data_IF_329035351682
#
_entry.id   IF_329035351682
#
_cell.length_a   1.000
_cell.length_b   1.000
_cell.length_c   1.000
_cell.angle_alpha   90.00
_cell.angle_beta   90.00
_cell.angle_gamma   90.00
#
_symmetry.space_group_name_H-M   'P 1'
#
loop_
_entity.id
_entity.type
_entity.pdbx_description
1 polymer ?
#
# COMPACT_ATOMS: atom_id res chain seq x y z
N UNK A 1 -41.13 13.11 39.68
CA UNK A 1 -41.19 13.77 38.00
C UNK A 1 -39.73 13.81 37.67
N UNK A 2 -39.26 12.51 36.90
CA UNK A 2 -39.46 12.37 35.71
C UNK A 2 -38.40 13.38 34.41
N UNK A 3 -38.03 13.08 33.88
CA UNK A 3 -37.43 13.67 32.42
C UNK A 3 -35.98 14.54 31.93
N UNK A 4 -35.05 13.03 31.53
CA UNK A 4 -34.87 13.25 30.13
C UNK A 4 -33.54 14.36 29.47
N UNK A 5 -32.65 14.01 29.75
CA UNK A 5 -31.44 12.91 28.77
C UNK A 5 -31.30 14.01 27.62
N UNK A 6 -30.63 14.80 27.21
CA UNK A 6 -30.08 15.46 25.72
C UNK A 6 -28.84 15.22 25.53
N UNK A 7 -28.26 13.96 24.89
CA UNK A 7 -27.45 12.91 24.40
C UNK A 7 -26.87 14.40 22.78
N UNK A 8 -26.04 15.38 22.80
CA UNK A 8 -25.39 15.64 21.62
C UNK A 8 -24.37 15.16 21.99
N UNK A 9 -24.70 13.70 21.11
CA UNK A 9 -22.94 13.11 20.68
C UNK A 9 -22.94 13.10 19.15
N UNK A 10 -22.61 14.47 18.63
CA UNK A 10 -22.60 14.58 17.33
C UNK A 10 -21.27 14.25 16.58
N UNK A 11 -21.43 12.68 17.04
CA UNK A 11 -20.08 12.00 16.19
C UNK A 11 -20.37 12.50 14.61
N UNK A 12 -19.74 12.88 14.39
CA UNK A 12 -19.21 13.39 12.74
C UNK A 12 -18.46 11.97 12.05
N UNK A 13 -19.18 11.16 11.85
CA UNK A 13 -18.70 10.01 11.69
C UNK A 13 -18.34 10.46 9.92
N UNK A 14 -17.07 10.95 9.89
CA UNK A 14 -16.58 11.47 8.17
C UNK A 14 -14.92 11.08 8.29
N UNK A 15 -15.34 9.52 8.28
CA UNK A 15 -14.11 8.96 8.38
C UNK A 15 -14.21 7.50 7.32
N UNK A 16 -14.11 8.40 5.85
CA UNK A 16 -14.06 7.71 4.57
C UNK A 16 -12.75 6.39 4.24
N UNK A 17 -12.99 5.41 4.86
CA UNK A 17 -11.98 4.29 4.83
C UNK A 17 -10.74 4.39 4.01
N UNK A 18 -10.15 4.41 4.83
CA UNK A 18 -8.73 4.08 4.86
C UNK A 18 -8.84 1.89 4.90
N UNK A 19 -8.02 1.50 4.15
CA UNK A 19 -8.34 -0.10 4.21
C UNK A 19 -7.01 -0.54 4.09
N UNK A 20 -6.68 -0.93 5.46
CA UNK A 20 -5.14 -1.56 5.21
C UNK A 20 -5.44 -2.84 4.69
N UNK A 21 -4.71 -3.01 4.05
CA UNK A 21 -4.43 -4.23 3.12
C UNK A 21 -3.08 -5.06 3.61
N UNK A 22 -3.03 -6.35 4.43
CA UNK A 22 -1.66 -7.31 4.85
C UNK A 22 -0.92 -8.07 3.37
N UNK A 23 0.01 -8.75 3.30
CA UNK A 23 0.74 -9.28 2.50
C UNK A 23 -0.21 -10.31 2.16
N UNK A 24 -1.27 -11.20 2.92
CA UNK A 24 -1.96 -11.90 2.58
C UNK A 24 -3.30 -11.72 2.19
N UNK A 25 -4.01 -11.06 2.48
CA UNK A 25 -5.13 -10.19 2.10
C UNK A 25 -5.19 -10.07 0.20
N UNK A 26 -6.09 -10.87 0.09
CA UNK A 26 -6.20 -11.02 -1.54
C UNK A 26 -6.58 -9.52 -1.61
N UNK A 27 -5.87 -8.82 -3.16
CA UNK A 27 -6.14 -7.56 -3.34
C UNK A 27 -6.05 -7.13 -4.93
N UNK A 28 -6.41 -5.91 -5.79
CA UNK A 28 -5.96 -6.19 -7.21
C UNK A 28 -4.98 -4.95 -7.11
N UNK A 29 -3.38 -4.68 -7.03
CA UNK A 29 -2.84 -4.07 -7.38
C UNK A 29 -1.75 -4.70 -8.27
N UNK A 30 -0.54 -3.75 -8.53
CA UNK A 30 0.70 -3.48 -9.46
C UNK A 30 1.35 -3.29 -9.18
N UNK A 31 2.76 -3.27 -9.58
CA UNK A 31 4.17 -2.80 -9.81
C UNK A 31 4.60 -1.37 -10.47
N UNK A 32 4.96 -0.28 -10.80
CA UNK A 32 5.75 -0.28 -11.68
C UNK A 32 6.62 -0.08 -11.48
N UNK A 33 7.93 0.16 -12.24
CA UNK A 33 9.60 0.25 -12.03
C UNK A 33 9.58 1.81 -12.05
N UNK A 34 10.83 2.11 -11.30
CA UNK A 34 10.49 3.67 -11.05
C UNK A 34 12.18 4.08 -11.96
N UNK A 35 12.70 5.57 -11.95
CA UNK A 35 13.63 5.47 -13.01
C UNK A 35 15.08 5.56 -11.98
N UNK A 36 14.58 5.31 -10.61
CA UNK A 36 15.86 5.16 -9.23
C UNK A 36 16.02 3.71 -9.22
N UNK A 37 15.62 2.79 -9.93
CA UNK A 37 15.91 1.40 -9.49
C UNK A 37 14.86 0.96 -8.39
N UNK A 38 13.73 1.75 -8.32
CA UNK A 38 12.39 1.52 -6.96
C UNK A 38 12.14 1.24 -7.80
N UNK A 39 10.34 0.31 -7.40
CA UNK A 39 9.27 0.21 -7.24
C UNK A 39 8.69 0.66 -6.77
N UNK A 40 7.07 0.80 -7.32
CA UNK A 40 5.66 1.60 -6.93
C UNK A 40 4.93 0.69 -7.32
N UNK A 41 4.17 1.16 -5.90
CA UNK A 41 2.70 0.24 -5.72
C UNK A 41 1.69 0.93 -6.37
N UNK A 42 0.92 0.52 -7.03
CA UNK A 42 -0.21 0.89 -7.87
C UNK A 42 -1.27 0.04 -7.69
N UNK A 43 -2.45 0.65 -8.12
CA UNK A 43 -4.31 0.50 -7.80
C UNK A 43 -4.68 0.44 -9.41
N UNK A 44 -5.36 -1.00 -9.54
CA UNK A 44 -6.34 -0.40 -11.13
C UNK A 44 -6.97 0.60 -11.12
N UNK A 45 -7.42 0.88 -9.71
CA UNK A 45 -8.41 2.09 -9.33
C UNK A 45 -7.65 3.81 -9.40
N UNK A 46 -7.46 4.31 -10.72
CA UNK A 46 -6.62 5.44 -10.36
C UNK A 46 -8.12 6.33 -9.00
N UNK A 47 -8.73 6.57 -8.99
CA UNK A 47 -9.23 6.70 -7.94
C UNK A 47 -8.85 6.56 -6.42
N UNK A 48 -7.72 5.70 -6.53
CA UNK A 48 -7.07 5.43 -5.06
C UNK A 48 -5.98 5.34 -5.33
N UNK A 49 -5.13 5.98 -4.15
CA UNK A 49 -3.94 6.35 -3.74
C UNK A 49 -3.49 5.28 -2.82
N UNK A 50 -2.54 4.50 -2.87
CA UNK A 50 -1.62 3.62 -1.68
C UNK A 50 -0.64 4.78 -1.37
N UNK A 51 -0.64 3.83 0.25
CA UNK A 51 0.39 4.16 1.04
C UNK A 51 1.14 2.66 1.56
N UNK A 52 2.17 2.49 1.55
CA UNK A 52 3.00 1.48 2.12
C UNK A 52 3.14 1.64 3.79
N UNK A 53 2.96 1.05 4.51
CA UNK A 53 2.42 0.89 6.05
C UNK A 53 3.80 0.13 6.78
N UNK A 54 3.67 -0.61 5.85
CA UNK A 54 4.96 -1.63 6.72
C UNK A 54 6.09 -2.12 5.81
N UNK A 55 7.02 -2.61 6.00
CA UNK A 55 8.16 -3.69 5.39
C UNK A 55 8.54 -4.58 5.88
N UNK A 56 8.60 -6.05 6.03
CA UNK A 56 9.00 -6.81 6.97
C UNK A 56 10.09 -7.75 5.85
N UNK A 57 11.44 -7.75 5.93
CA UNK A 57 12.02 -8.60 5.40
C UNK A 57 11.77 -10.37 5.97
N UNK A 58 11.34 -11.19 5.15
CA UNK A 58 11.58 -12.62 5.54
C UNK A 58 12.61 -13.48 4.99
N UNK A 59 14.36 -13.61 5.36
CA UNK A 59 15.08 -14.59 4.24
C UNK A 59 15.11 -13.28 2.63
N UNK A 60 15.09 -13.75 1.88
CA UNK A 60 14.62 -13.62 1.08
C UNK A 60 13.89 -12.69 0.09
N UNK A 61 12.67 -12.46 0.58
CA UNK A 61 11.24 -12.38 0.50
C UNK A 61 11.24 -11.00 1.27
N UNK A 62 10.47 -10.01 0.82
CA UNK A 62 10.37 -8.40 1.26
C UNK A 62 8.50 -8.55 1.15
N UNK A 63 8.45 -8.64 2.20
CA UNK A 63 6.85 -8.75 2.60
C UNK A 63 6.15 -6.90 2.84
N UNK A 64 5.24 -6.59 1.67
CA UNK A 64 4.34 -5.24 2.28
C UNK A 64 2.99 -5.19 2.62
N UNK A 65 2.72 -4.41 3.71
CA UNK A 65 1.67 -4.04 4.05
C UNK A 65 1.32 -2.45 3.77
N UNK A 66 -0.15 -2.17 3.14
CA UNK A 66 -0.50 -0.94 2.35
C UNK A 66 -1.79 -0.53 2.74
N UNK A 67 -1.84 0.53 2.94
CA UNK A 67 -3.53 1.16 3.04
C UNK A 67 -3.68 1.76 1.84
N UNK A 68 -4.70 1.68 1.09
CA UNK A 68 -5.81 2.40 0.36
C UNK A 68 -6.64 3.70 0.62
N UNK A 69 -6.11 4.31 0.07
CA UNK A 69 -6.83 5.86 0.19
C UNK A 69 -7.76 6.32 -0.63
N UNK A 70 -8.94 7.07 -0.93
CA UNK A 70 -9.99 7.42 -2.16
C UNK A 70 -8.80 9.03 -2.21
N UNK A 71 -8.71 9.09 -3.48
CA UNK A 71 -8.29 10.92 -3.62
C UNK A 71 -9.34 11.70 -2.99
N UNK A 72 -8.47 12.41 -2.46
CA UNK A 72 -9.24 13.91 -1.69
C UNK A 72 -8.00 14.83 -1.63
N UNK A 73 -8.68 16.26 -1.90
CA UNK A 73 -7.71 17.01 -1.62
C UNK A 73 -6.81 17.29 -0.16
N UNK A 74 -7.40 16.60 0.64
CA UNK A 74 -6.75 16.17 2.07
C UNK A 74 -5.64 14.49 2.26
N UNK A 75 -6.17 13.50 1.06
CA UNK A 75 -5.85 12.43 1.19
C UNK A 75 -4.61 12.38 0.21
N UNK A 76 -3.52 13.18 -0.01
CA UNK A 76 -2.62 12.70 -1.20
C UNK A 76 -1.50 12.10 -0.42
N UNK A 77 -1.75 10.82 -0.30
CA UNK A 77 0.23 10.80 0.35
C UNK A 77 0.96 11.44 0.08
N UNK A 78 2.30 11.26 0.95
CA UNK A 78 3.50 11.73 0.85
C UNK A 78 4.42 11.45 -0.27
N UNK A 79 5.19 12.74 -1.18
CA UNK A 79 5.71 11.60 -2.19
C UNK A 79 6.58 10.56 -2.22
N UNK A 80 6.60 9.51 -2.98
CA UNK A 80 6.95 8.41 -2.51
C UNK A 80 6.74 7.47 -1.27
N UNK A 81 5.30 7.73 -1.27
CA UNK A 81 4.39 7.06 0.26
C UNK A 81 4.48 5.12 -0.25
N UNK A 82 4.17 5.41 -1.92
CA UNK A 82 3.71 4.15 -2.55
C UNK A 82 5.12 3.68 -3.07
N UNK A 83 6.61 3.91 -2.88
CA UNK A 83 7.53 3.91 -3.26
C UNK A 83 8.44 2.36 -2.42
N UNK A 84 8.50 1.42 -3.02
CA UNK A 84 9.97 0.31 -1.95
C UNK A 84 10.96 0.60 -2.49
N UNK A 85 12.13 0.77 -2.00
CA UNK A 85 13.49 0.12 -2.36
C UNK A 85 13.93 -1.15 -2.10
N UNK A 86 13.94 -2.07 -3.41
CA UNK A 86 14.56 -3.26 -3.06
C UNK A 86 16.30 -3.53 -3.07
N UNK A 87 16.30 -3.90 -1.55
CA UNK A 87 17.78 -4.25 -1.13
C UNK A 87 18.53 -5.72 -2.40
N UNK A 88 19.65 -5.53 -2.15
CA UNK A 88 19.87 -6.47 -3.46
C UNK A 88 20.05 -8.01 -3.15
N UNK A 89 19.75 -8.25 -1.58
CA UNK A 89 19.13 -9.19 -1.27
C UNK A 89 17.50 -10.23 -1.27
N UNK A 90 16.65 -9.18 -1.38
CA UNK A 90 15.40 -9.23 -1.68
C UNK A 90 15.47 -10.00 -3.38
N UNK A 91 14.88 -11.11 -3.40
CA UNK A 91 14.82 -11.67 -4.42
C UNK A 91 12.97 -11.86 -4.85
N UNK A 92 12.23 -11.96 -3.66
CA UNK A 92 10.82 -12.07 -4.09
C UNK A 92 10.10 -10.40 -3.20
N UNK A 93 8.81 -10.74 -3.80
CA UNK A 93 8.32 -9.44 -3.45
C UNK A 93 6.80 -9.92 -2.92
N UNK A 94 6.44 -10.01 -1.45
CA UNK A 94 4.76 -10.73 -1.66
C UNK A 94 4.03 -9.75 -1.04
N UNK A 95 3.23 -9.12 -1.42
CA UNK A 95 1.83 -8.15 -1.68
C UNK A 95 0.24 -8.84 -1.84
N UNK A 96 -0.58 -8.13 -1.21
CA UNK A 96 -2.23 -8.33 -1.84
C UNK A 96 -2.72 -9.84 -2.30
N UNK A 97 -1.55 -11.09 -1.14
CA UNK A 97 -1.65 -12.71 -1.53
C UNK A 97 -1.17 -12.83 -2.95
N UNK A 98 -0.22 -11.78 -3.53
CA UNK A 98 0.47 -12.27 -4.69
C UNK A 98 2.09 -12.25 -4.34
N UNK A 99 2.73 -12.63 -5.10
CA UNK A 99 4.59 -12.89 -4.83
C UNK A 99 4.84 -12.61 -6.35
N UNK A 100 5.83 -12.08 -6.05
CA UNK A 100 6.65 -11.02 -7.25
C UNK A 100 7.85 -11.74 -7.54
N UNK A 101 8.69 -12.10 -8.57
CA UNK A 101 9.95 -11.91 -8.90
C UNK A 101 11.05 -11.10 -8.84
N UNK A 102 11.91 -10.65 -8.20
CA UNK A 102 12.58 -9.81 -8.13
C UNK A 102 13.58 -9.89 -9.62
N UNK A 103 13.01 -9.35 -10.67
CA UNK A 103 14.52 -9.17 -12.34
C UNK A 103 15.27 -7.84 -12.00
N UNK A 104 16.16 -8.15 -12.08
CA UNK A 104 17.38 -7.07 -12.28
C UNK A 104 18.09 -6.69 -13.77
N UNK A 105 17.89 -6.15 -14.30
CA UNK A 105 18.63 -5.53 -15.56
C UNK A 105 19.84 -4.00 -15.92
N UNK A 106 20.67 -4.67 -15.30
CA UNK A 106 22.17 -3.04 -15.03
C UNK A 106 21.09 -2.59 -13.56
N UNK A 107 20.99 -1.25 -13.78
CA UNK A 107 19.90 -0.69 -12.75
C UNK A 107 18.71 -0.21 -12.67
N UNK A 108 18.06 -1.29 -14.04
CA UNK A 108 16.63 -1.41 -13.73
C UNK A 108 15.97 -2.32 -12.67
N UNK A 109 15.13 -2.57 -12.08
CA UNK A 109 14.20 -3.08 -11.58
C UNK A 109 12.97 -3.69 -11.69
N UNK A 110 12.65 -4.86 -11.82
CA UNK A 110 11.65 -5.04 -12.35
C UNK A 110 10.91 -6.16 -11.55
N UNK A 111 9.45 -5.92 -11.33
CA UNK A 111 8.73 -7.26 -10.63
C UNK A 111 7.93 -8.48 -11.26
N UNK A 112 8.12 -9.55 -11.59
CA UNK A 112 7.15 -10.60 -12.79
C UNK A 112 6.69 -11.44 -11.46
N UNK A 113 5.55 -11.17 -11.79
CA UNK A 113 4.11 -12.18 -11.27
C UNK A 113 4.63 -13.58 -11.40
N UNK A 114 4.53 -14.51 -10.38
CA UNK A 114 4.72 -15.96 -10.17
C UNK A 114 3.50 -16.28 -10.75
#
# INVERSE_FOLDING_TARGET
MKNYLLCLAAGLLTGCLATKVSPDTPDSVFFLPDAAGQVQLSSLNSAQHLKITEQRQVADTLLLSYEKRFVSKRSEPAPGANTVRLTPSVRLVKCADQVFRVVRQGTAVTLERQ
#
